data_IF_129362044844
#
_entry.id   IF_129362044844
#
_cell.length_a   1.000
_cell.length_b   1.000
_cell.length_c   1.000
_cell.angle_alpha   90.00
_cell.angle_beta   90.00
_cell.angle_gamma   90.00
#
_symmetry.space_group_name_H-M   'P 1'
#
loop_
_entity.id
_entity.type
_entity.pdbx_description
1 polymer ?
#
# COMPACT_ATOMS: atom_id res chain seq x y z
N UNK A 1 6.35 21.33 1.33
CA UNK A 1 5.12 20.91 2.72
C UNK A 1 5.64 20.78 3.70
N UNK A 2 5.65 21.14 4.81
CA UNK A 2 6.51 20.70 6.31
C UNK A 2 6.34 19.55 6.48
N UNK A 3 7.89 18.70 6.78
CA UNK A 3 7.81 17.43 6.65
C UNK A 3 6.59 16.26 7.58
N UNK A 4 6.76 16.98 8.70
CA UNK A 4 5.88 16.48 9.77
C UNK A 4 4.76 16.46 9.44
N UNK A 5 4.22 17.56 9.25
CA UNK A 5 2.29 17.07 8.30
C UNK A 5 2.36 16.45 6.59
N UNK A 6 3.39 16.57 6.74
CA UNK A 6 3.44 15.61 5.31
C UNK A 6 3.05 14.27 5.67
N UNK A 7 3.79 13.65 6.43
CA UNK A 7 3.64 11.96 6.88
C UNK A 7 2.15 12.00 7.99
N UNK A 8 1.97 12.83 9.05
CA UNK A 8 0.66 12.56 9.23
C UNK A 8 -0.75 12.60 8.24
N UNK A 9 -0.13 13.82 6.98
CA UNK A 9 -1.15 13.18 5.89
C UNK A 9 -1.16 12.17 5.27
N UNK A 10 0.26 11.17 5.12
CA UNK A 10 0.34 9.74 4.55
C UNK A 10 -0.60 8.96 5.67
N UNK A 11 -0.45 9.15 7.12
CA UNK A 11 -0.96 8.04 7.66
C UNK A 11 -2.44 8.36 7.80
N UNK A 12 -2.81 9.54 7.76
CA UNK A 12 -4.60 9.79 7.33
C UNK A 12 -4.80 9.10 6.42
N UNK A 13 -3.96 9.20 5.18
CA UNK A 13 -4.86 8.81 3.92
C UNK A 13 -4.35 6.74 3.99
N UNK A 14 -3.68 6.47 4.64
CA UNK A 14 -3.42 5.28 4.84
C UNK A 14 -4.81 4.63 5.55
N UNK A 15 -5.08 5.12 6.46
CA UNK A 15 -6.30 4.92 6.87
C UNK A 15 -8.00 5.77 6.65
N UNK A 16 -7.82 6.47 5.68
CA UNK A 16 -9.23 6.60 5.05
C UNK A 16 -10.18 5.39 4.34
N UNK A 17 -9.71 4.29 3.98
CA UNK A 17 -10.07 3.12 3.56
C UNK A 17 -9.57 2.11 4.48
N UNK A 18 -10.50 1.66 5.40
CA UNK A 18 -9.54 0.56 5.79
C UNK A 18 -9.55 -0.72 5.28
N UNK A 19 -8.39 -2.02 5.84
CA UNK A 19 -7.92 -2.70 4.71
C UNK A 19 -9.60 -4.08 4.72
N UNK A 20 -10.73 -4.10 5.62
CA UNK A 20 -11.63 -4.63 6.11
C UNK A 20 -12.95 -4.37 5.07
N UNK A 21 -12.34 -3.28 4.06
CA UNK A 21 -13.56 -1.80 3.95
C UNK A 21 -14.92 -2.93 2.49
N UNK A 22 -14.48 -3.66 1.93
CA UNK A 22 -15.26 -4.80 0.98
C UNK A 22 -16.62 -5.34 2.25
N UNK A 23 -16.16 -5.99 3.54
CA UNK A 23 -17.24 -5.78 4.85
C UNK A 23 -17.28 -5.05 5.15
N UNK A 24 -17.08 -3.70 5.03
CA UNK A 24 -18.16 -2.34 5.54
C UNK A 24 -19.61 -2.21 5.11
N UNK A 25 -19.65 -2.84 3.94
CA UNK A 25 -21.02 -2.70 3.45
C UNK A 25 -21.83 -3.55 4.19
N UNK A 26 -21.86 -4.21 5.18
CA UNK A 26 -22.58 -4.62 6.26
C UNK A 26 -23.32 -4.42 7.20
N UNK A 27 -24.46 -4.89 7.06
CA UNK A 27 -25.52 -3.89 8.06
C UNK A 27 -24.80 -3.95 9.33
N UNK A 28 -25.22 -2.53 9.40
CA UNK A 28 -24.75 -2.44 11.37
C UNK A 28 -23.29 -2.04 11.40
N UNK A 29 -22.39 -2.11 10.94
CA UNK A 29 -21.20 -1.75 10.63
C UNK A 29 -20.28 0.00 11.25
N UNK A 30 -21.64 0.82 10.49
CA UNK A 30 -22.09 2.49 10.71
C UNK A 30 -21.55 2.83 9.14
N UNK A 31 -20.67 1.99 8.17
CA UNK A 31 -19.93 2.06 7.15
C UNK A 31 -18.45 1.81 7.38
N UNK A 32 -17.65 2.12 6.43
CA UNK A 32 -16.07 1.91 6.49
C UNK A 32 -15.51 3.21 6.92
N UNK A 33 -16.24 4.45 7.06
CA UNK A 33 -15.71 5.53 7.47
C UNK A 33 -15.78 5.39 9.04
N UNK A 34 -16.84 4.73 9.86
CA UNK A 34 -16.53 5.09 11.27
C UNK A 34 -15.03 3.83 11.58
N UNK A 35 -15.25 2.79 10.82
CA UNK A 35 -14.27 1.56 10.97
C UNK A 35 -12.56 2.00 10.86
N UNK A 36 -12.61 3.37 9.76
CA UNK A 36 -11.37 3.87 9.20
C UNK A 36 -11.04 4.77 10.48
N UNK A 37 -11.96 5.34 11.23
CA UNK A 37 -11.70 6.50 12.32
C UNK A 37 -11.02 5.81 13.47
N UNK A 38 -12.06 4.49 13.97
CA UNK A 38 -11.63 3.99 15.00
C UNK A 38 -10.29 3.46 15.05
N UNK A 39 -9.81 2.63 13.41
CA UNK A 39 -8.72 1.79 13.73
C UNK A 39 -7.41 2.89 13.75
N UNK A 40 -7.78 4.16 13.14
CA UNK A 40 -6.81 5.57 13.43
C UNK A 40 -6.35 6.14 14.55
N UNK A 41 -7.89 5.70 14.98
CA UNK A 41 -7.48 6.04 16.71
C UNK A 41 -6.59 5.20 17.57
N UNK A 42 -6.95 3.76 17.44
CA UNK A 42 -6.37 2.91 17.90
C UNK A 42 -4.83 2.95 17.60
N UNK A 43 -4.29 3.05 16.11
CA UNK A 43 -2.66 2.80 15.93
C UNK A 43 -2.10 4.29 16.31
N UNK A 44 -2.95 5.89 16.22
CA UNK A 44 -1.76 7.18 16.27
C UNK A 44 -2.12 7.83 17.99
N UNK A 45 -3.59 7.10 18.76
CA UNK A 45 -4.17 7.57 19.44
C UNK A 45 -4.70 9.03 20.07
N UNK A 46 -4.90 9.32 18.87
CA UNK A 46 -5.78 10.62 18.54
C UNK A 46 -6.58 10.49 17.40
N UNK A 47 -7.66 11.21 17.57
CA UNK A 47 -9.01 11.49 16.96
C UNK A 47 -8.77 12.39 15.61
N UNK A 48 -9.44 11.64 14.63
CA UNK A 48 -9.55 12.63 13.42
C UNK A 48 -10.90 13.24 13.19
N UNK A 49 -11.15 14.25 12.88
CA UNK A 49 -13.01 14.72 12.31
C UNK A 49 -12.76 14.51 10.92
N UNK A 50 -11.93 13.84 9.69
CA UNK A 50 -12.13 13.40 8.69
C UNK A 50 -10.98 13.74 8.09
N UNK A 51 -10.87 13.12 6.42
CA UNK A 51 -10.05 13.16 5.79
C UNK A 51 -10.06 13.90 4.70
N UNK A 52 -8.69 14.32 3.90
CA UNK A 52 -8.90 15.35 2.66
C UNK A 52 -9.18 14.62 1.08
N UNK A 53 -10.33 14.34 0.55
CA UNK A 53 -10.69 13.40 -0.62
C UNK A 53 -9.71 13.60 -1.70
N UNK A 54 -8.76 14.14 -2.00
CA UNK A 54 -8.24 14.26 -2.83
C UNK A 54 -7.15 13.41 -3.66
N UNK A 55 -6.42 12.85 -2.63
CA UNK A 55 -5.85 12.09 -3.07
C UNK A 55 -6.74 10.22 -3.37
N UNK A 56 -7.90 10.37 -2.59
CA UNK A 56 -8.65 9.61 -2.94
C UNK A 56 -9.43 9.64 -4.26
N UNK A 57 -9.67 10.85 -4.18
CA UNK A 57 -10.26 11.26 -5.80
C UNK A 57 -8.94 11.21 -6.94
N UNK A 58 -7.95 11.36 -6.79
CA UNK A 58 -6.97 10.89 -7.41
C UNK A 58 -6.44 9.62 -7.97
N UNK A 59 -6.52 8.59 -7.12
CA UNK A 59 -6.51 7.50 -7.12
C UNK A 59 -7.58 7.04 -7.55
N UNK A 60 -8.58 6.93 -7.44
CA UNK A 60 -9.83 6.37 -8.29
C UNK A 60 -10.27 6.80 -9.05
N UNK A 61 -9.39 8.02 -9.66
CA UNK A 61 -9.77 8.24 -11.36
C UNK A 61 -8.64 7.54 -11.90
N UNK A 62 -7.55 6.50 -11.43
CA UNK A 62 -6.57 5.78 -12.33
C UNK A 62 -6.94 4.57 -12.39
N UNK A 63 -7.64 4.20 -10.90
CA UNK A 63 -8.09 2.85 -10.53
C UNK A 63 -9.51 2.32 -11.30
N UNK A 64 -10.11 3.27 -11.40
CA UNK A 64 -11.44 2.96 -12.10
C UNK A 64 -11.73 4.42 -13.33
N UNK A 65 -11.50 4.16 -14.32
CA UNK A 65 -11.71 5.22 -15.35
C UNK A 65 -13.22 5.53 -16.17
N UNK A 66 -13.06 3.62 -16.17
CA UNK A 66 -14.78 3.76 -16.93
C UNK A 66 -15.78 2.88 -15.82
N UNK A 67 -15.52 3.05 -14.93
CA UNK A 67 -16.91 2.98 -13.58
C UNK A 67 -17.54 4.36 -13.13
N UNK A 68 -18.25 4.92 -13.88
CA UNK A 68 -18.72 5.74 -13.68
C UNK A 68 -20.16 5.92 -13.03
N UNK A 69 -20.73 5.91 -11.89
CA UNK A 69 -22.08 5.09 -11.59
C UNK A 69 -23.07 6.61 -11.71
N UNK A 70 -24.13 6.58 -12.20
CA UNK A 70 -24.79 7.30 -12.63
C UNK A 70 -25.54 8.19 -11.61
N UNK A 71 -25.45 9.03 -11.79
CA UNK A 71 -25.58 10.20 -10.68
C UNK A 71 -26.34 10.79 -11.16
N UNK A 72 -27.71 10.58 -10.61
CA UNK A 72 -29.22 11.66 -10.97
C UNK A 72 -29.65 11.27 -9.92
N UNK A 73 -31.06 11.95 -10.07
CA UNK A 73 -32.36 12.31 -8.55
C UNK A 73 -32.91 11.05 -9.07
N UNK A 74 -32.97 9.81 -8.21
CA UNK A 74 -34.03 8.81 -8.43
C UNK A 74 -33.05 7.77 -8.58
N UNK A 75 -31.74 7.57 -8.87
CA UNK A 75 -30.83 6.61 -9.43
C UNK A 75 -30.08 6.13 -8.23
N UNK A 76 -30.43 4.90 -7.60
CA UNK A 76 -29.14 4.08 -6.78
C UNK A 76 -28.34 4.39 -6.89
N UNK A 77 -26.80 4.54 -6.25
CA UNK A 77 -25.85 4.10 -6.56
C UNK A 77 -25.62 2.79 -6.58
N UNK A 78 -25.16 2.16 -7.69
CA UNK A 78 -24.47 0.67 -7.75
C UNK A 78 -23.98 0.14 -6.25
N UNK A 79 -24.34 -0.69 -5.71
CA UNK A 79 -24.16 -1.16 -4.33
C UNK A 79 -24.04 -2.61 -4.60
N UNK A 80 -23.15 -2.96 -4.28
CA UNK A 80 -22.46 -4.89 -4.93
C UNK A 80 -22.19 -5.14 -2.78
N UNK A 81 -23.30 -5.79 -2.51
CA UNK A 81 -23.01 -6.74 -1.49
C UNK A 81 -21.56 -8.20 -1.80
N UNK A 82 -20.68 -7.62 -1.73
CA UNK A 82 -19.57 -8.21 -2.64
C UNK A 82 -19.00 -9.93 -1.54
N UNK A 83 -19.33 -9.34 -0.38
CA UNK A 83 -19.13 -10.29 0.83
C UNK A 83 -20.19 -11.24 0.67
N UNK A 84 -21.30 -11.53 -0.03
CA UNK A 84 -21.88 -12.47 -0.07
C UNK A 84 -21.08 -13.40 -1.29
N UNK A 85 -20.94 -13.34 -2.71
CA UNK A 85 -20.27 -13.64 -3.38
C UNK A 85 -18.62 -12.85 -3.51
N UNK A 86 -17.98 -13.29 -2.50
CA UNK A 86 -16.32 -12.41 -2.75
C UNK A 86 -15.31 -13.22 -3.62
N UNK A 87 -15.60 -12.26 -4.58
CA UNK A 87 -14.83 -12.64 -6.18
C UNK A 87 -14.05 -11.76 -6.54
N UNK A 88 -12.93 -11.97 -7.17
CA UNK A 88 -11.72 -11.31 -7.69
C UNK A 88 -11.94 -11.69 -9.55
N UNK A 89 -11.35 -10.33 -10.22
CA UNK A 89 -10.84 -11.03 -11.53
C UNK A 89 -9.57 -10.17 -11.74
N UNK A 90 -9.11 -11.15 -12.45
CA UNK A 90 -7.76 -11.23 -12.94
C UNK A 90 -7.90 -9.60 -14.05
N UNK A 91 -6.63 -8.56 -13.58
CA UNK A 91 -6.75 -7.78 -14.55
C UNK A 91 -6.48 -7.66 -15.99
N UNK A 92 -5.28 -8.37 -16.01
CA UNK A 92 -4.88 -9.02 -17.23
C UNK A 92 -5.20 -10.40 -18.21
N UNK A 93 -6.09 -10.76 -17.21
CA UNK A 93 -6.63 -12.60 -17.97
C UNK A 93 -7.60 -12.15 -17.73
N UNK A 94 -8.43 -11.84 -18.41
CA UNK A 94 -10.03 -11.63 -19.24
C UNK A 94 -10.63 -13.46 -18.65
N UNK A 95 -11.65 -13.32 -18.07
CA UNK A 95 -12.43 -14.16 -17.81
C UNK A 95 -11.56 -15.22 -16.09
N UNK A 96 -10.99 -14.70 -16.20
CA UNK A 96 -10.25 -15.60 -15.06
C UNK A 96 -10.74 -14.68 -13.51
N UNK A 97 -11.50 -16.02 -13.00
CA UNK A 97 -11.72 -15.21 -11.61
C UNK A 97 -11.70 -16.03 -10.89
N UNK A 98 -11.32 -15.48 -9.43
CA UNK A 98 -10.74 -16.11 -7.95
C UNK A 98 -11.77 -16.19 -6.71
N UNK A 99 -12.40 -16.95 -6.39
CA UNK A 99 -13.29 -17.22 -5.31
C UNK A 99 -12.58 -17.09 -3.82
N UNK A 100 -12.92 -16.16 -3.18
CA UNK A 100 -12.48 -15.80 -1.85
C UNK A 100 -12.89 -15.74 0.01
N UNK A 101 -13.95 -16.91 -0.80
CA UNK A 101 -14.43 -17.46 0.38
C UNK A 101 -13.49 -17.95 1.34
N UNK A 102 -13.38 -18.19 2.74
CA UNK A 102 -12.88 -19.21 3.43
C UNK A 102 -13.66 -20.40 4.23
N UNK A 103 -12.93 -21.24 3.81
CA UNK A 103 -13.14 -22.26 4.51
C UNK A 103 -12.76 -22.70 5.86
N UNK A 104 -13.73 -23.54 6.78
CA UNK A 104 -13.48 -24.10 7.92
C UNK A 104 -12.65 -25.06 7.84
N UNK A 105 -11.59 -25.65 9.18
CA UNK A 105 -10.78 -26.75 8.93
C UNK A 105 -11.51 -27.84 8.32
N UNK A 106 -12.83 -27.98 8.67
CA UNK A 106 -13.13 -29.28 7.91
C UNK A 106 -13.87 -29.16 6.15
N UNK A 107 -13.56 -28.03 5.49
CA UNK A 107 -13.74 -27.56 4.64
C UNK A 107 -14.96 -27.06 3.97
N UNK A 108 -15.72 -26.84 4.76
CA UNK A 108 -17.25 -26.05 4.59
C UNK A 108 -17.15 -24.72 4.46
N UNK A 109 -17.75 -23.99 3.72
CA UNK A 109 -17.81 -22.40 3.74
C UNK A 109 -18.21 -21.56 5.11
N UNK A 110 -17.26 -21.28 5.84
CA UNK A 110 -17.83 -20.26 7.00
C UNK A 110 -19.00 -19.35 6.56
N UNK A 111 -19.12 -19.49 8.32
CA UNK A 111 -20.39 -18.54 7.65
C UNK A 111 -20.20 -17.13 7.39
N UNK A 112 -21.06 -16.28 6.86
CA UNK A 112 -20.63 -14.52 6.22
C UNK A 112 -20.50 -13.68 7.33
N UNK A 113 -21.39 -14.09 8.66
CA UNK A 113 -21.70 -12.90 10.01
C UNK A 113 -20.13 -13.61 10.53
N UNK A 114 -19.62 -14.88 10.71
CA UNK A 114 -18.45 -14.78 11.50
C UNK A 114 -17.21 -14.56 10.50
N UNK A 115 -17.27 -14.66 9.45
CA UNK A 115 -16.14 -13.88 8.88
C UNK A 115 -15.77 -12.87 9.04
N UNK A 116 -16.76 -11.86 8.94
CA UNK A 116 -17.31 -10.67 9.43
C UNK A 116 -16.58 -10.52 10.42
N UNK A 117 -16.93 -10.73 11.72
CA UNK A 117 -16.26 -10.53 12.80
C UNK A 117 -15.05 -10.87 12.83
N UNK A 118 -14.47 -11.80 12.33
CA UNK A 118 -12.92 -12.23 12.35
C UNK A 118 -12.17 -11.43 11.72
N UNK A 119 -12.88 -11.03 10.53
CA UNK A 119 -11.78 -9.48 9.59
C UNK A 119 -12.14 -8.28 10.41
N UNK A 120 -12.91 -7.57 11.10
CA UNK A 120 -12.94 -6.54 12.20
C UNK A 120 -12.00 -6.41 13.29
N UNK A 121 -11.90 -7.98 13.73
CA UNK A 121 -11.18 -8.54 14.51
C UNK A 121 -9.94 -8.58 14.75
N UNK A 122 -9.40 -9.36 13.38
CA UNK A 122 -8.62 -9.28 12.99
C UNK A 122 -7.43 -8.15 12.57
N UNK A 123 -8.20 -7.03 11.59
CA UNK A 123 -7.45 -5.80 12.11
C UNK A 123 -7.11 -4.91 12.81
N UNK A 124 -7.99 -5.17 13.85
CA UNK A 124 -7.97 -4.02 14.95
C UNK A 124 -7.17 -4.68 16.41
N UNK A 125 -6.49 -5.88 16.16
CA UNK A 125 -5.57 -6.33 16.94
C UNK A 125 -4.35 -6.52 16.38
N UNK A 126 -4.13 -6.65 14.90
CA UNK A 126 -2.28 -6.41 14.70
C UNK A 126 -2.34 -4.84 14.48
N UNK A 127 -3.42 -3.84 14.61
CA UNK A 127 -3.18 -2.45 14.72
C UNK A 127 -2.65 -1.99 15.84
N UNK A 128 -3.32 -2.15 16.85
CA UNK A 128 -3.30 -2.17 18.63
C UNK A 128 -1.57 -2.47 18.39
N UNK A 129 -1.28 -3.90 18.41
CA UNK A 129 0.08 -3.94 18.20
C UNK A 129 1.27 -3.04 17.35
N UNK A 130 1.01 -3.07 16.46
CA UNK A 130 1.65 -2.05 15.55
C UNK A 130 1.44 -0.35 16.38
N UNK A 131 0.36 -0.34 16.80
CA UNK A 131 0.41 1.11 17.76
C UNK A 131 1.00 0.87 19.05
N UNK A 132 1.42 0.05 19.35
CA UNK A 132 2.17 0.07 20.69
C UNK A 132 3.82 0.97 20.48
N UNK A 133 4.26 0.66 19.76
CA UNK A 133 5.57 1.45 19.80
C UNK A 133 5.23 2.69 18.14
N UNK A 134 4.40 2.96 18.11
CA UNK A 134 3.75 4.48 18.12
C UNK A 134 3.68 5.61 19.24
N UNK A 135 4.69 6.58 19.28
CA UNK A 135 5.12 6.75 20.16
C UNK A 135 4.84 8.43 20.57
N UNK A 136 5.22 9.28 19.13
CA UNK A 136 4.20 10.51 18.89
C UNK A 136 3.49 10.94 17.96
N UNK A 137 2.15 11.67 17.78
CA UNK A 137 1.81 12.26 16.68
C UNK A 137 2.91 13.61 15.95
N UNK A 138 3.61 14.38 16.72
CA UNK A 138 4.24 15.32 16.36
C UNK A 138 5.69 15.12 16.09
N UNK A 139 6.19 14.11 16.27
CA UNK A 139 7.63 14.24 15.67
C UNK A 139 7.70 13.15 14.39
N UNK A 140 8.45 13.74 13.70
CA UNK A 140 8.70 13.35 11.53
C UNK A 140 9.17 12.17 11.93
N UNK A 141 10.42 11.40 12.84
CA UNK A 141 10.77 10.08 12.87
C UNK A 141 9.96 8.92 13.26
N UNK A 142 8.64 9.66 14.19
CA UNK A 142 7.88 8.27 14.57
C UNK A 142 6.54 8.49 13.70
N UNK A 143 6.56 9.61 12.88
CA UNK A 143 5.24 9.49 12.08
C UNK A 143 6.17 8.72 10.84
N UNK A 144 7.23 8.61 10.29
CA UNK A 144 7.63 8.17 9.64
C UNK A 144 8.03 6.48 9.45
N UNK A 145 8.32 6.71 11.32
CA UNK A 145 8.21 4.61 11.34
C UNK A 145 6.90 4.38 11.36
N UNK A 146 6.09 5.15 11.78
CA UNK A 146 4.86 4.62 11.79
C UNK A 146 3.95 4.34 10.28
N UNK A 147 4.72 5.40 9.39
CA UNK A 147 4.15 4.99 7.87
C UNK A 147 4.80 3.54 7.43
N UNK A 148 5.71 3.13 8.03
CA UNK A 148 6.90 2.38 7.32
C UNK A 148 6.37 0.89 8.09
N UNK A 149 5.70 0.89 9.40
CA UNK A 149 4.88 -0.01 9.86
C UNK A 149 3.77 -0.07 8.86
N UNK A 150 2.92 0.82 8.80
CA UNK A 150 2.01 0.24 8.20
C UNK A 150 2.01 -0.22 6.75
N UNK A 151 2.78 0.22 6.37
CA UNK A 151 3.17 0.02 4.53
C UNK A 151 3.26 -1.59 4.36
N UNK A 152 4.51 -1.40 5.14
CA UNK A 152 5.72 -3.00 4.92
C UNK A 152 5.11 -4.24 5.57
N UNK A 153 4.83 -3.57 7.14
CA UNK A 153 4.68 -5.38 8.28
C UNK A 153 2.90 -5.39 8.45
N UNK A 154 2.19 -4.24 8.08
CA UNK A 154 0.71 -4.36 8.27
C UNK A 154 -0.11 -5.69 7.55
N UNK A 155 0.10 -5.39 6.15
CA UNK A 155 -0.26 -6.08 5.40
C UNK A 155 0.19 -7.77 5.58
N UNK A 156 1.71 -7.78 5.73
CA UNK A 156 1.96 -9.29 6.03
C UNK A 156 1.57 -9.89 7.36
N UNK A 157 1.19 -9.25 7.94
CA UNK A 157 0.24 -8.99 9.68
C UNK A 157 -0.80 -10.41 9.31
N UNK A 158 -1.54 -9.07 8.63
CA UNK A 158 -2.80 -9.73 8.15
C UNK A 158 -2.55 -10.61 7.19
N UNK A 159 -2.11 -10.87 6.59
CA UNK A 159 -1.61 -12.27 5.84
C UNK A 159 -1.42 -13.07 5.74
N UNK A 160 -0.35 -13.59 7.14
CA UNK A 160 0.32 -14.57 7.71
C UNK A 160 -0.64 -14.70 8.70
N UNK A 161 -0.79 -14.08 10.00
CA UNK A 161 -1.53 -14.10 11.06
C UNK A 161 -2.32 -15.72 11.66
N UNK A 162 -3.11 -16.36 10.50
CA UNK A 162 -3.48 -17.43 10.65
C UNK A 162 -3.54 -18.37 9.73
N UNK A 163 -2.51 -18.11 8.76
CA UNK A 163 -1.48 -19.21 8.37
C UNK A 163 -0.18 -19.19 8.22
N UNK A 164 0.65 -19.43 9.48
CA UNK A 164 1.78 -19.44 9.63
C UNK A 164 3.04 -20.43 8.54
N UNK A 165 2.13 -20.66 7.61
CA UNK A 165 3.66 -20.89 6.81
C UNK A 165 3.86 -20.25 5.68
N UNK A 166 4.43 -19.05 5.96
CA UNK A 166 5.52 -18.28 4.81
C UNK A 166 6.36 -18.65 4.26
N UNK A 167 6.50 -18.45 3.03
CA UNK A 167 6.00 -17.49 2.10
C UNK A 167 4.97 -18.17 1.24
N UNK A 168 4.63 -19.36 1.66
CA UNK A 168 3.75 -20.46 0.86
C UNK A 168 2.26 -20.31 0.68
N UNK A 169 1.86 -19.91 1.94
CA UNK A 169 0.72 -20.18 2.44
C UNK A 169 -0.02 -19.26 3.41
N UNK A 170 -0.30 -17.61 2.82
CA UNK A 170 -1.19 -16.07 3.25
C UNK A 170 -2.40 -16.67 3.50
N UNK A 171 -2.93 -15.86 3.86
CA UNK A 171 -4.53 -15.77 3.31
C UNK A 171 -4.89 -14.72 2.29
N UNK A 172 -5.61 -15.46 1.32
CA UNK A 172 -5.53 -14.47 -0.24
C UNK A 172 -6.91 -13.88 0.01
N UNK A 173 -7.59 -13.65 0.87
CA UNK A 173 -8.93 -12.88 1.27
C UNK A 173 -7.82 -11.41 1.39
N UNK A 174 -6.93 -11.90 2.40
CA UNK A 174 -5.98 -10.23 2.95
C UNK A 174 -5.43 -9.96 2.10
N UNK A 175 -4.47 -11.04 1.38
CA UNK A 175 -3.45 -10.18 0.19
C UNK A 175 -4.41 -9.67 -1.06
N UNK A 176 -5.71 -9.78 -1.26
CA UNK A 176 -6.31 -9.67 -2.29
C UNK A 176 -7.78 -9.15 -2.39
N UNK A 177 -8.19 -8.25 -0.90
CA UNK A 177 -9.68 -7.83 -0.85
C UNK A 177 -9.76 -6.73 -1.89
N UNK A 178 -10.85 -6.53 -2.34
CA UNK A 178 -10.76 -5.31 -3.58
C UNK A 178 -11.23 -3.89 -2.88
N UNK A 179 -10.43 -3.29 -3.17
CA UNK A 179 -10.58 -1.56 -3.05
C UNK A 179 -12.23 -1.35 -3.64
N UNK A 180 -12.46 -2.08 -4.52
CA UNK A 180 -13.67 -1.37 -5.18
C UNK A 180 -14.56 -3.01 -5.65
N UNK A 181 -15.77 -3.02 -4.92
CA UNK A 181 -16.16 -4.31 -5.14
C UNK A 181 -17.07 -3.98 -6.33
N UNK A 182 -17.38 -3.17 -7.22
CA UNK A 182 -17.73 -3.20 -8.97
C UNK A 182 -16.65 -3.03 -9.87
N UNK A 183 -15.40 -3.18 -9.11
CA UNK A 183 -14.60 -3.58 -10.26
C UNK A 183 -13.37 -4.03 -9.23
N UNK A 184 -13.58 -5.45 -9.13
CA UNK A 184 -13.01 -6.03 -7.69
C UNK A 184 -11.56 -6.59 -8.73
N UNK A 185 -10.54 -6.16 -9.26
CA UNK A 185 -9.37 -5.87 -10.26
C UNK A 185 -8.26 -5.77 -9.82
N UNK A 186 -8.28 -4.74 -8.50
CA UNK A 186 -7.06 -4.41 -7.98
C UNK A 186 -7.24 -4.74 -6.52
N UNK A 187 -6.33 -4.68 -5.42
CA UNK A 187 -6.17 -4.70 -4.26
C UNK A 187 -7.22 -2.97 -3.39
N UNK A 188 -7.08 -3.53 -2.14
CA UNK A 188 -7.08 -2.42 -1.23
C UNK A 188 -5.80 -1.51 -0.80
N UNK A 189 -4.96 -2.67 -0.86
CA UNK A 189 -3.66 -1.92 -0.82
C UNK A 189 -2.89 -1.90 -1.82
N UNK A 190 -3.32 -1.97 -3.06
CA UNK A 190 -2.71 -1.07 -4.28
C UNK A 190 -3.48 0.97 -4.09
N UNK A 191 -4.78 0.03 -3.76
CA UNK A 191 -5.46 1.79 -3.86
C UNK A 191 -5.05 2.26 -3.09
N UNK A 192 -4.49 2.14 -1.68
CA UNK A 192 -4.00 2.62 -0.17
C UNK A 192 -2.86 3.25 -0.59
N UNK A 193 -1.41 2.41 -1.64
CA UNK A 193 -0.08 2.63 -2.13
C UNK A 193 -0.24 4.08 -2.91
N UNK A 194 -1.10 4.20 -3.88
CA UNK A 194 -1.34 5.24 -4.75
C UNK A 194 -1.97 6.42 -3.96
N UNK A 195 -2.84 6.25 -3.08
CA UNK A 195 -3.84 6.81 -1.98
C UNK A 195 -2.60 8.19 -1.08
N UNK A 196 -1.85 7.01 -0.78
CA UNK A 196 -0.93 7.79 -0.05
C UNK A 196 0.30 7.93 -0.58
N UNK A 197 0.74 7.84 -1.56
CA UNK A 197 1.64 8.08 -2.97
C UNK A 197 1.39 10.13 -3.48
N UNK A 198 -0.04 9.83 -3.56
CA UNK A 198 -0.33 11.14 -3.72
C UNK A 198 -1.02 12.15 -2.52
N UNK A 199 -0.51 11.42 -1.28
CA UNK A 199 -1.06 12.29 0.06
C UNK A 199 -0.76 14.21 0.25
N UNK A 200 0.26 14.37 -0.98
CA UNK A 200 0.44 15.74 -0.83
C UNK A 200 -0.21 16.73 -1.50
N UNK A 201 -1.36 16.10 -2.01
CA UNK A 201 -3.06 17.10 -2.44
C UNK A 201 -3.72 16.86 -1.15
N UNK A 202 -3.57 18.21 -0.45
CA UNK A 202 -4.33 18.93 0.38
C UNK A 202 -4.95 20.02 0.04
N UNK A 203 -5.71 20.46 -1.21
CA UNK A 203 -6.58 21.29 -1.26
C UNK A 203 -6.71 21.12 -3.06
N UNK A 204 -7.69 21.67 -3.16
CA UNK A 204 -8.54 21.79 -4.35
C UNK A 204 -7.93 22.65 -5.43
N UNK A 205 -7.30 23.98 -5.07
CA UNK A 205 -6.76 25.00 -5.26
C UNK A 205 -5.26 25.27 -5.35
N UNK A 206 -4.59 25.70 -6.42
CA UNK A 206 -3.12 25.73 -6.82
C UNK A 206 -2.95 26.56 -5.64
N UNK A 207 -1.59 26.76 -4.67
CA UNK A 207 -1.41 27.71 -4.64
C UNK A 207 0.33 27.85 -4.32
N UNK A 208 0.73 28.98 -5.05
CA UNK A 208 2.57 28.82 -5.89
C UNK A 208 3.30 28.22 -5.15
N UNK A 209 3.12 28.10 -3.48
CA UNK A 209 4.23 27.19 -2.74
C UNK A 209 3.89 25.96 -2.29
N UNK A 210 2.53 25.63 -2.59
CA UNK A 210 1.74 24.01 -2.44
C UNK A 210 2.04 23.55 -3.42
N UNK A 211 2.17 22.08 -3.16
CA UNK A 211 3.11 20.95 -4.51
C UNK A 211 1.10 20.60 -4.72
N UNK A 212 0.79 20.69 -6.23
CA UNK A 212 -0.44 20.51 -6.69
C UNK A 212 -0.96 19.21 -7.59
N UNK A 213 0.42 19.64 -8.54
CA UNK A 213 0.45 18.69 -9.66
C UNK A 213 1.24 17.44 -9.08
N UNK A 214 0.82 16.45 -9.25
CA UNK A 214 1.35 15.17 -9.31
C UNK A 214 1.96 14.86 -11.04
N UNK A 215 3.27 14.44 -11.03
CA UNK A 215 4.00 14.36 -12.30
C UNK A 215 4.86 12.53 -11.81
N UNK A 216 4.59 12.43 -12.91
CA UNK A 216 5.11 11.01 -13.19
C UNK A 216 6.81 11.42 -13.66
N UNK A 217 7.33 10.76 -12.79
CA UNK A 217 8.74 10.97 -12.70
C UNK A 217 9.04 9.40 -13.11
N UNK A 218 9.96 9.79 -14.59
CA UNK A 218 10.77 8.27 -14.75
C UNK A 218 12.25 8.58 -15.09
N UNK A 219 12.94 7.82 -14.53
CA UNK A 219 14.74 7.33 -14.05
C UNK A 219 14.99 6.17 -15.06
N UNK A 220 15.86 6.03 -15.98
CA UNK A 220 16.21 5.13 -16.75
C UNK A 220 18.25 5.22 -16.87
N UNK A 221 18.52 3.99 -16.58
CA UNK A 221 20.16 4.06 -16.50
C UNK A 221 20.56 3.08 -18.12
N UNK A 222 21.06 3.70 -18.46
CA UNK A 222 21.65 2.72 -19.33
C UNK A 222 23.22 3.11 -20.30
N UNK A 223 23.72 2.24 -21.30
CA UNK A 223 23.23 0.91 -21.89
C UNK A 223 23.26 -0.35 -20.91
N UNK A 224 22.20 -0.79 -20.47
CA UNK A 224 22.49 -2.60 -19.70
C UNK A 224 23.25 -3.73 -20.69
N UNK A 225 22.54 -4.26 -21.63
CA UNK A 225 22.81 -4.95 -22.22
C UNK A 225 24.45 -5.08 -22.45
N UNK A 226 25.18 -3.52 -23.13
CA UNK A 226 26.48 -3.64 -23.33
C UNK A 226 27.08 -3.61 -22.04
N UNK A 227 26.87 -3.09 -21.20
CA UNK A 227 27.54 -3.29 -19.57
C UNK A 227 27.68 -4.45 -19.23
N UNK A 228 26.57 -5.15 -19.20
CA UNK A 228 26.55 -6.50 -19.01
C UNK A 228 27.61 -8.01 -19.68
N UNK A 229 27.32 -7.51 -21.37
CA UNK A 229 27.76 -7.92 -21.87
C UNK A 229 29.83 -8.64 -21.65
N UNK A 230 30.23 -7.22 -21.17
CA UNK A 230 31.56 -6.67 -20.82
C UNK A 230 32.15 -8.19 -19.66
N UNK A 231 31.05 -8.89 -19.62
CA UNK A 231 31.41 -9.68 -17.95
C UNK A 231 32.19 -11.01 -18.88
N UNK A 232 33.60 -11.66 -18.27
CA UNK A 232 34.00 -12.68 -18.80
C UNK A 232 34.44 -13.52 -18.45
N UNK A 233 33.52 -13.40 -16.63
CA UNK A 233 33.10 -14.86 -15.56
C UNK A 233 31.47 -14.49 -15.86
N UNK A 234 31.24 -15.79 -15.12
CA UNK A 234 29.80 -15.85 -14.09
C UNK A 234 29.86 -15.09 -12.91
N UNK A 235 31.04 -14.57 -12.68
CA UNK A 235 31.25 -13.32 -11.05
C UNK A 235 30.59 -12.23 -11.99
N UNK A 236 31.67 -12.09 -12.97
CA UNK A 236 31.64 -10.92 -13.33
C UNK A 236 29.93 -10.22 -14.13
N UNK A 237 29.04 -11.27 -14.94
CA UNK A 237 27.85 -11.30 -15.20
C UNK A 237 27.22 -10.92 -14.15
N UNK A 238 27.07 -11.94 -12.89
CA UNK A 238 26.89 -11.48 -11.65
C UNK A 238 26.55 -10.39 -11.00
N UNK A 239 27.97 -9.77 -11.11
CA UNK A 239 27.99 -8.23 -10.40
C UNK A 239 27.74 -7.34 -11.01
N UNK A 240 27.93 -7.41 -12.37
CA UNK A 240 27.42 -6.54 -13.00
C UNK A 240 25.93 -6.13 -13.31
N UNK A 241 25.30 -7.59 -12.97
CA UNK A 241 23.66 -7.50 -13.48
C UNK A 241 23.26 -6.59 -11.63
N UNK A 242 24.04 -7.21 -10.21
CA UNK A 242 23.88 -6.45 -9.77
C UNK A 242 24.18 -5.15 -9.33
N UNK A 243 24.94 -4.65 -9.50
CA UNK A 243 25.75 -3.41 -9.67
C UNK A 243 24.62 -2.46 -10.21
N UNK A 244 24.43 -2.55 -11.10
CA UNK A 244 23.18 -1.77 -12.18
C UNK A 244 21.76 -2.06 -10.99
N UNK A 245 21.20 -3.12 -10.60
CA UNK A 245 20.44 -2.76 -9.76
C UNK A 245 20.21 -2.14 -8.51
N UNK A 246 21.82 -2.58 -7.87
CA UNK A 246 21.98 -1.35 -6.78
C UNK A 246 22.42 0.27 -6.95
N UNK A 247 22.76 0.52 -8.11
CA UNK A 247 22.77 1.91 -8.83
C UNK A 247 21.45 2.77 -8.74
N UNK A 248 20.67 1.42 -9.57
CA UNK A 248 18.92 2.45 -9.34
C UNK A 248 18.46 1.95 -7.90
N UNK A 249 18.39 1.29 -7.20
CA UNK A 249 18.17 1.54 -5.31
C UNK A 249 18.50 2.87 -4.96
N UNK A 250 19.84 3.11 -5.23
CA UNK A 250 20.82 4.47 -4.88
C UNK A 250 19.92 5.83 -5.45
N UNK A 251 19.76 5.95 -6.86
CA UNK A 251 18.69 6.67 -7.46
C UNK A 251 17.24 6.95 -6.89
N UNK A 252 16.50 5.57 -6.44
CA UNK A 252 15.53 5.99 -5.59
C UNK A 252 15.44 6.58 -4.33
N UNK A 253 16.59 5.80 -3.70
CA UNK A 253 16.61 5.83 -2.33
C UNK A 253 16.64 7.79 -1.44
N UNK A 254 16.71 8.42 -1.89
CA UNK A 254 16.68 10.09 -1.81
C UNK A 254 15.25 10.49 -2.12
N UNK A 255 14.25 9.69 -2.82
CA UNK A 255 13.12 10.23 -3.14
C UNK A 255 12.22 9.14 -2.30
N UNK A 256 12.43 7.92 -1.80
CA UNK A 256 12.28 7.11 -0.61
C UNK A 256 11.76 7.43 0.46
N UNK A 257 13.29 7.95 0.82
CA UNK A 257 13.82 8.75 1.85
C UNK A 257 12.38 10.26 2.31
N UNK A 258 12.44 10.90 1.07
CA UNK A 258 11.62 12.15 0.90
C UNK A 258 10.04 12.32 1.13
N UNK A 259 9.82 11.18 0.55
CA UNK A 259 8.18 10.88 0.08
C UNK A 259 7.99 9.34 0.41
N UNK A 260 8.48 8.30 0.97
CA UNK A 260 8.44 7.09 1.31
C UNK A 260 8.22 6.45 0.04
N UNK A 261 8.31 5.02 0.37
CA UNK A 261 8.41 3.68 -1.05
C UNK A 261 7.22 3.75 -1.47
N UNK A 262 6.05 4.24 -0.93
CA UNK A 262 4.93 4.04 -1.91
C UNK A 262 4.99 5.28 -3.00
N UNK A 263 5.77 6.14 -2.99
CA UNK A 263 5.91 7.19 -4.52
C UNK A 263 6.25 6.60 -5.32
N UNK A 264 7.29 5.07 -5.57
CA UNK A 264 7.66 4.20 -6.58
C UNK A 264 6.61 3.80 -7.24
N UNK A 265 6.29 3.97 -8.00
CA UNK A 265 5.05 3.27 -8.89
C UNK A 265 5.52 1.62 -9.57
N UNK A 266 6.87 1.82 -10.10
CA UNK A 266 7.21 0.64 -10.75
C UNK A 266 8.68 0.89 -10.37
N UNK A 267 9.74 0.06 -10.07
CA UNK A 267 8.96 -1.48 -9.76
C UNK A 267 8.18 -1.68 -8.22
N UNK A 268 7.08 -2.31 -7.89
CA UNK A 268 6.92 -2.13 -6.59
C UNK A 268 8.01 -2.64 -5.59
N UNK A 269 8.25 -1.67 -4.28
CA UNK A 269 9.75 -1.43 -3.71
C UNK A 269 9.27 -2.76 -2.25
N UNK A 270 7.74 -3.23 -2.25
CA UNK A 270 6.97 -3.65 -1.06
C UNK A 270 7.76 -5.33 -1.30
N UNK A 271 8.24 -5.86 -0.03
CA UNK A 271 8.89 -7.14 -0.53
C UNK A 271 10.11 -7.46 -1.25
N UNK A 272 10.69 -6.45 -1.80
CA UNK A 272 11.58 -6.26 -2.33
C UNK A 272 12.89 -6.44 -1.43
N UNK A 273 13.89 -7.47 -1.43
CA UNK A 273 14.57 -8.15 -0.69
C UNK A 273 15.86 -6.52 -0.63
N UNK A 274 16.21 -6.13 -1.14
CA UNK A 274 17.36 -4.73 -1.25
C UNK A 274 16.52 -3.90 -0.29
N UNK A 275 15.41 -3.49 -0.24
CA UNK A 275 14.30 -2.67 0.35
C UNK A 275 14.20 -2.82 1.67
N UNK A 276 13.98 -4.18 1.94
CA UNK A 276 13.99 -5.15 3.24
C UNK A 276 15.09 -5.06 3.77
N UNK A 277 16.63 -5.42 2.99
CA UNK A 277 17.79 -4.54 4.07
C UNK A 277 17.68 -3.41 4.77
N UNK A 278 17.69 -2.20 3.58
CA UNK A 278 17.40 -0.98 3.91
C UNK A 278 16.47 -0.82 5.16
N UNK A 279 15.65 -1.05 5.46
CA UNK A 279 14.60 -1.53 6.30
C UNK A 279 15.18 -1.63 7.72
N UNK A 280 15.78 -2.92 7.35
CA UNK A 280 16.47 -3.68 8.65
C UNK A 280 17.33 -2.69 9.58
N UNK A 281 17.97 -1.80 8.50
CA UNK A 281 19.50 -1.01 9.16
C UNK A 281 19.15 0.00 9.70
N UNK A 282 17.49 0.59 9.08
CA UNK A 282 17.40 1.93 9.44
C UNK A 282 15.76 2.27 10.22
N UNK A 283 14.86 1.03 9.55
CA UNK A 283 13.55 1.54 10.51
C UNK A 283 12.89 -0.24 10.81
N UNK A 284 13.66 -0.69 11.82
CA UNK A 284 13.42 -2.35 11.56
C UNK A 284 12.46 -3.43 11.87
N UNK A 285 11.57 -1.93 12.73
CA UNK A 285 10.44 -2.39 13.27
C UNK A 285 9.45 -2.08 11.94
N UNK A 286 9.44 -1.67 11.13
CA UNK A 286 8.41 -1.76 9.84
C UNK A 286 8.77 -3.21 9.26
N UNK A 287 9.86 -4.17 9.66
CA UNK A 287 9.46 -5.49 9.17
C UNK A 287 9.26 -6.53 9.83
N UNK A 288 8.46 -7.62 9.23
CA UNK A 288 7.68 -8.72 10.32
C UNK A 288 8.78 -9.31 11.00
N UNK A 289 8.40 -9.92 12.44
CA UNK A 289 9.33 -10.39 12.70
C UNK A 289 10.13 -12.00 12.36
N UNK A 290 9.34 -12.68 11.14
CA UNK A 290 9.98 -13.65 10.24
C UNK A 290 11.58 -12.89 9.89
N UNK A 291 11.16 -11.69 9.25
CA UNK A 291 12.23 -11.09 8.53
C UNK A 291 13.61 -10.83 9.24
N UNK A 292 14.13 -11.49 10.23
CA UNK A 292 15.04 -11.02 10.72
C UNK A 292 16.51 -10.18 10.22
N UNK A 293 17.24 -11.36 9.13
CA UNK A 293 18.16 -10.69 8.69
C UNK A 293 17.88 -11.08 7.29
N UNK A 294 17.05 -9.91 6.50
CA UNK A 294 16.96 -10.29 5.17
C UNK A 294 18.20 -9.56 4.22
N UNK A 295 18.43 -10.51 3.51
CA UNK A 295 19.82 -10.58 2.34
C UNK A 295 19.22 -10.59 1.17
N UNK A 296 19.51 -10.51 -0.20
CA UNK A 296 19.57 -10.73 -1.73
C UNK A 296 21.04 -10.66 -2.03
N UNK A 297 21.04 -12.01 -2.89
CA UNK A 297 22.30 -11.98 -3.92
C UNK A 297 21.89 -11.61 -5.53
N UNK A 298 20.10 -11.53 -5.19
CA UNK A 298 19.62 -11.45 -6.86
C UNK A 298 19.39 -9.70 -6.79
N UNK A 299 19.76 -9.40 -8.48
CA UNK A 299 19.49 -8.40 -8.78
C UNK A 299 17.81 -8.06 -9.71
N UNK A 300 17.00 -7.44 -8.30
CA UNK A 300 15.92 -7.61 -8.50
C UNK A 300 14.87 -6.18 -9.01
N UNK A 301 16.06 -4.97 -9.16
CA UNK A 301 15.71 -4.17 -9.36
C UNK A 301 15.65 -3.82 -11.02
N UNK A 302 15.24 -3.41 -11.67
CA UNK A 302 15.38 -2.95 -13.33
C UNK A 302 16.36 -1.97 -13.51
N UNK A 303 16.84 -1.60 -14.74
CA UNK A 303 17.34 -0.47 -15.08
C UNK A 303 16.36 1.16 -14.89
N UNK A 304 15.34 0.73 -15.13
CA UNK A 304 14.01 2.15 -14.97
C UNK A 304 12.80 1.85 -14.03
N UNK A 305 13.13 3.47 -13.25
CA UNK A 305 12.02 3.54 -12.47
C UNK A 305 10.86 4.58 -13.13
N UNK A 306 9.32 4.67 -12.08
CA UNK A 306 8.36 5.24 -12.30
C UNK A 306 8.31 5.81 -11.12
N UNK A 307 8.12 6.98 -10.84
CA UNK A 307 7.67 7.40 -9.72
C UNK A 307 6.43 9.21 -9.09
N UNK A 308 5.64 8.63 -8.73
CA UNK A 308 4.68 9.99 -8.30
C UNK A 308 5.12 11.37 -7.26
N UNK A 309 5.51 12.18 -7.78
CA UNK A 309 6.25 12.98 -7.43
C UNK A 309 5.10 14.33 -7.32
N UNK A 310 5.41 15.11 -6.30
CA UNK A 310 4.52 16.61 -6.19
C UNK A 310 5.58 17.22 -7.30
N UNK A 311 5.32 18.19 -7.90
CA UNK A 311 5.67 19.60 -9.12
C UNK A 311 5.45 20.63 -8.01
N UNK A 312 6.91 21.45 -7.94
CA UNK A 312 6.56 22.74 -7.30
C UNK A 312 7.01 22.85 -5.61
N UNK A 313 7.66 23.57 -5.33
CA UNK A 313 7.96 24.22 -4.30
C UNK A 313 9.63 24.25 -4.01
N UNK A 314 9.97 25.49 -3.19
CA UNK A 314 11.09 24.95 -2.28
C UNK A 314 11.85 23.69 -2.15
N UNK A 315 12.47 22.48 -2.73
CA UNK A 315 13.16 22.18 -2.20
C UNK A 315 12.64 20.84 -2.86
N UNK A 316 11.37 20.91 -3.73
CA UNK A 316 10.61 19.93 -4.27
C UNK A 316 11.71 20.04 -5.87
N UNK A 317 11.40 18.41 -6.46
CA UNK A 317 11.71 18.40 -7.93
C UNK A 317 10.98 19.28 -8.86
#
# INVERSE_FOLDING_TARGET
>A
MDPTRFWQYKIVQFFHDPPGKPFASWPGTGGHKKVALDLFKRFTKVSLKGYAPYPDWAASGADRPMVTPPRGKGISPLKIAWHKNPIITHPLSRGYIMDLRRRDAKGELKADAELKEDVFEDQTLELEELGKSFADWKTEQDLEDGFFRLWRRYRDELVFRKSPEPPFKGDTLWAEMPSDTRCPDHSIWDHLRVTTALAFLTKKTPKPDVPWNPWLFRFSIGPVQRFIQESRTSRDLWLSSFLLSDLVWHAMLPLVKLYGPDCIVYPDLRGNPRVDVWLCESHRDALPDFLQNPNTYAAMLPGTFVAVLPYGGKGHL
#
